data_IF_171012896081
#
_entry.id   IF_171012896081
#
_cell.length_a   1.000
_cell.length_b   1.000
_cell.length_c   1.000
_cell.angle_alpha   90.00
_cell.angle_beta   90.00
_cell.angle_gamma   90.00
#
_symmetry.space_group_name_H-M   'P 1'
#
loop_
_entity.id
_entity.type
_entity.pdbx_description
1 polymer ?
#
# COMPACT_ATOMS: atom_id res chain seq x y z
N UNK A 1 -37.35 -18.05 21.65
CA UNK A 1 -36.36 -17.47 22.75
C UNK A 1 -37.48 -17.09 23.70
N UNK A 2 -37.00 -17.46 24.57
CA UNK A 2 -37.61 -16.81 26.32
C UNK A 2 -37.05 -15.26 26.66
N UNK A 3 -38.41 -14.21 27.12
CA UNK A 3 -38.21 -13.10 27.30
C UNK A 3 -36.68 -12.90 27.92
N UNK A 4 -35.88 -13.21 29.17
CA UNK A 4 -34.39 -13.21 28.94
C UNK A 4 -33.66 -13.40 28.25
N UNK A 5 -33.41 -14.45 27.45
CA UNK A 5 -32.65 -14.50 26.72
C UNK A 5 -32.81 -13.66 24.92
N UNK A 6 -34.15 -12.98 25.24
CA UNK A 6 -34.03 -11.56 23.66
C UNK A 6 -33.66 -10.69 24.20
N UNK A 7 -33.57 -10.08 25.88
CA UNK A 7 -33.33 -9.29 26.84
C UNK A 7 -31.32 -9.37 27.10
N UNK A 8 -31.22 -10.77 26.89
CA UNK A 8 -29.55 -10.84 27.17
C UNK A 8 -29.29 -10.63 25.74
N UNK A 9 -29.32 -10.68 24.29
CA UNK A 9 -29.38 -10.80 22.77
C UNK A 9 -29.20 -9.16 22.30
N UNK A 10 -30.29 -8.55 22.91
CA UNK A 10 -30.26 -6.89 22.98
C UNK A 10 -29.44 -6.55 23.20
N UNK A 11 -29.05 -6.80 24.81
CA UNK A 11 -27.91 -6.15 25.35
C UNK A 11 -26.71 -6.25 24.45
N UNK A 12 -26.62 -7.18 24.05
CA UNK A 12 -25.21 -7.72 23.72
C UNK A 12 -24.65 -7.04 22.18
N UNK A 13 -26.26 -7.23 21.75
CA UNK A 13 -25.60 -6.66 20.28
C UNK A 13 -25.39 -4.95 20.26
N UNK A 14 -26.28 -4.25 21.34
CA UNK A 14 -26.45 -2.91 21.66
C UNK A 14 -25.15 -2.54 22.47
N UNK A 15 -24.26 -3.25 22.57
CA UNK A 15 -23.31 -3.26 24.05
C UNK A 15 -23.55 -2.54 25.07
N UNK A 16 -24.54 -2.44 25.80
CA UNK A 16 -25.65 -1.92 26.99
C UNK A 16 -25.73 -2.64 27.52
N UNK A 17 -25.57 -2.45 29.24
CA UNK A 17 -26.60 -3.29 30.23
C UNK A 17 -27.66 -3.28 30.78
N UNK A 18 -28.55 -2.28 30.15
CA UNK A 18 -29.56 -1.94 31.04
C UNK A 18 -30.59 -1.24 29.91
N UNK A 19 -31.77 -1.01 30.21
CA UNK A 19 -32.85 -0.71 29.00
C UNK A 19 -32.60 1.12 29.21
N UNK A 20 -32.57 1.57 30.19
CA UNK A 20 -32.12 3.65 30.36
C UNK A 20 -30.98 3.40 29.03
N UNK A 21 -30.04 2.75 29.15
CA UNK A 21 -28.91 2.73 28.43
C UNK A 21 -29.24 2.37 27.03
N UNK A 22 -30.14 1.37 27.05
CA UNK A 22 -30.10 1.17 25.70
C UNK A 22 -31.45 1.98 25.00
N UNK A 23 -32.61 2.61 25.55
CA UNK A 23 -33.35 3.80 25.10
C UNK A 23 -32.24 4.77 25.06
N UNK A 24 -31.79 5.27 25.47
CA UNK A 24 -30.42 6.44 24.92
C UNK A 24 -29.92 6.49 23.79
N UNK A 25 -29.36 5.13 23.59
CA UNK A 25 -28.74 4.86 22.78
C UNK A 25 -29.19 5.06 21.12
N UNK A 26 -30.70 4.43 21.23
CA UNK A 26 -31.38 4.31 20.35
C UNK A 26 -32.59 4.91 20.42
N UNK A 27 -32.98 5.94 19.62
CA UNK A 27 -34.41 7.15 19.79
C UNK A 27 -35.24 6.11 19.57
N UNK A 28 -35.14 4.83 18.16
CA UNK A 28 -36.26 4.44 17.67
C UNK A 28 -37.12 3.58 18.95
N UNK A 29 -36.70 3.14 20.18
CA UNK A 29 -36.94 1.89 20.71
C UNK A 29 -37.67 2.95 22.33
N UNK A 30 -37.72 4.13 22.48
CA UNK A 30 -37.54 5.36 23.55
C UNK A 30 -38.57 4.63 23.80
N UNK A 31 -39.93 4.60 22.69
CA UNK A 31 -41.42 5.08 22.72
C UNK A 31 -41.73 3.63 23.27
N UNK A 32 -41.23 2.10 22.83
CA UNK A 32 -41.30 1.11 23.01
C UNK A 32 -41.22 0.70 24.74
N UNK A 33 -42.92 -0.07 24.89
CA UNK A 33 -42.87 -0.82 26.20
C UNK A 33 -41.97 -2.17 26.75
N UNK A 34 -40.89 -2.21 27.08
CA UNK A 34 -39.80 -3.20 27.67
C UNK A 34 -40.03 -4.08 28.28
N UNK A 35 -41.51 -4.31 28.47
CA UNK A 35 -42.05 -5.38 29.59
C UNK A 35 -42.62 -6.58 28.47
N UNK A 36 -42.85 -6.05 27.39
CA UNK A 36 -43.62 -6.84 26.69
C UNK A 36 -42.28 -7.57 25.38
N UNK A 37 -42.70 -8.68 25.14
CA UNK A 37 -42.17 -9.99 24.50
C UNK A 37 -41.23 -8.84 23.28
N UNK A 38 -42.93 -8.65 22.67
CA UNK A 38 -42.94 -8.29 21.18
C UNK A 38 -41.71 -7.06 20.80
N UNK A 39 -41.78 -6.02 21.77
CA UNK A 39 -41.02 -4.35 21.74
C UNK A 39 -39.75 -5.50 22.19
N UNK A 40 -39.32 -6.28 22.52
CA UNK A 40 -37.57 -6.66 22.69
C UNK A 40 -37.39 -7.48 21.27
N UNK A 41 -38.20 -8.29 20.19
CA UNK A 41 -38.21 -8.88 19.57
C UNK A 41 -38.04 -7.21 18.09
N UNK A 42 -39.05 -6.57 18.25
CA UNK A 42 -38.54 -5.85 17.61
C UNK A 42 -37.31 -4.47 17.53
N UNK A 43 -37.13 -4.51 18.96
CA UNK A 43 -35.47 -3.84 19.15
C UNK A 43 -34.59 -4.49 18.05
N UNK A 44 -34.39 -6.46 18.30
CA UNK A 44 -33.82 -6.74 17.69
C UNK A 44 -33.97 -6.99 15.84
N UNK A 45 -34.75 -6.67 15.84
CA UNK A 45 -34.82 -6.22 14.16
C UNK A 45 -34.12 -4.87 14.01
N UNK A 46 -34.91 -3.72 14.78
CA UNK A 46 -33.94 -2.44 14.91
C UNK A 46 -32.42 -2.68 14.63
N UNK A 47 -32.07 -3.25 15.64
CA UNK A 47 -30.36 -3.44 15.74
C UNK A 47 -29.83 -4.04 14.74
N UNK A 48 -30.70 -5.45 13.54
CA UNK A 48 -29.70 -6.06 12.91
C UNK A 48 -29.95 -5.39 11.87
N UNK A 49 -31.05 -4.66 11.76
CA UNK A 49 -31.18 -3.72 10.13
C UNK A 49 -29.94 -3.40 9.74
N UNK A 50 -28.91 -2.30 10.50
CA UNK A 50 -28.07 -1.56 9.90
C UNK A 50 -26.64 -2.89 9.28
N UNK A 51 -26.82 -3.95 10.34
CA UNK A 51 -25.96 -4.95 9.66
C UNK A 51 -26.28 -5.60 8.60
N UNK A 52 -27.48 -6.00 8.33
CA UNK A 52 -28.16 -6.18 7.00
C UNK A 52 -27.73 -5.62 5.93
N UNK A 53 -27.64 -4.16 5.72
CA UNK A 53 -28.07 -3.38 4.74
C UNK A 53 -26.78 -3.26 4.71
N UNK A 54 -26.20 -3.49 5.59
CA UNK A 54 -24.45 -3.25 5.24
C UNK A 54 -23.70 -4.37 4.34
N UNK A 55 -24.25 -5.68 4.52
CA UNK A 55 -23.36 -6.90 4.07
C UNK A 55 -24.08 -6.35 2.92
N UNK A 56 -25.53 -6.38 2.35
CA UNK A 56 -25.93 -6.39 1.15
C UNK A 56 -24.79 -5.00 0.52
N UNK A 57 -24.81 -3.99 0.80
CA UNK A 57 -24.11 -2.86 0.47
C UNK A 57 -22.59 -3.48 0.30
N UNK A 58 -22.31 -4.46 1.03
CA UNK A 58 -20.65 -5.35 0.91
C UNK A 58 -20.90 -6.69 -0.78
N UNK A 59 -22.07 -6.93 -0.85
CA UNK A 59 -22.57 -8.01 -1.55
C UNK A 59 -22.49 -7.29 -3.04
N UNK A 60 -22.73 -5.84 -3.08
CA UNK A 60 -23.30 -5.28 -4.06
C UNK A 60 -23.46 -3.74 -3.95
N UNK A 61 -22.01 -3.43 -3.62
CA UNK A 61 -21.53 -1.73 -3.62
C UNK A 61 -22.28 -1.11 -4.67
N UNK A 62 -22.68 -0.13 -4.20
CA UNK A 62 -23.05 1.15 -5.39
C UNK A 62 -21.50 1.11 -6.63
N UNK A 63 -22.43 1.25 -7.86
CA UNK A 63 -21.56 1.31 -9.20
C UNK A 63 -20.70 2.46 -8.66
N UNK A 64 -20.62 3.62 -8.60
CA UNK A 64 -19.72 4.42 -8.11
C UNK A 64 -18.60 4.28 -7.60
N UNK A 65 -18.41 3.12 -6.29
CA UNK A 65 -17.88 2.74 -5.77
C UNK A 65 -16.66 1.26 -6.69
N UNK A 66 -17.03 1.28 -7.40
CA UNK A 66 -17.03 -0.16 -8.14
C UNK A 66 -16.08 0.39 -8.95
N UNK A 67 -16.67 1.83 -9.48
CA UNK A 67 -15.67 2.36 -10.78
C UNK A 67 -14.20 3.16 -9.90
N UNK A 68 -14.61 3.92 -8.53
CA UNK A 68 -13.32 4.29 -7.67
C UNK A 68 -12.37 3.14 -7.58
N UNK A 69 -12.89 1.86 -6.64
CA UNK A 69 -11.98 0.98 -6.54
C UNK A 69 -10.86 0.28 -7.98
N UNK A 70 -11.73 0.03 -8.97
CA UNK A 70 -11.51 -0.15 -10.10
C UNK A 70 -9.96 1.04 -10.68
N UNK A 71 -10.05 2.22 -10.35
CA UNK A 71 -9.61 2.96 -11.08
C UNK A 71 -8.58 2.92 -9.84
N UNK A 72 -8.90 2.96 -8.51
CA UNK A 72 -7.50 2.59 -7.76
C UNK A 72 -6.70 1.56 -7.77
N UNK A 73 -7.06 0.29 -8.36
CA UNK A 73 -6.57 -0.92 -8.85
C UNK A 73 -5.52 -0.57 -9.99
N UNK A 74 -6.16 0.41 -10.92
CA UNK A 74 -5.66 -0.04 -12.01
C UNK A 74 -4.33 1.49 -12.07
N UNK A 75 -4.86 2.61 -11.20
CA UNK A 75 -3.47 3.38 -10.89
C UNK A 75 -2.45 2.75 -9.93
N UNK A 76 -2.71 1.61 -9.16
CA UNK A 76 -1.80 1.60 -7.83
C UNK A 76 -0.99 0.24 -9.35
N UNK A 77 -1.39 -0.59 -9.84
CA UNK A 77 -0.87 -1.72 -10.97
C UNK A 77 0.47 -0.79 -11.79
N UNK A 78 -0.37 0.32 -12.38
CA UNK A 78 0.62 1.31 -13.31
C UNK A 78 1.54 2.30 -12.75
N UNK A 79 1.24 2.76 -11.16
CA UNK A 79 2.67 2.77 -10.33
C UNK A 79 3.78 1.76 -10.11
N UNK A 80 3.26 0.34 -10.03
CA UNK A 80 3.92 -0.68 -9.68
C UNK A 80 4.78 -0.99 -10.71
N UNK A 81 4.42 -0.91 -11.43
CA UNK A 81 4.91 -1.06 -13.26
C UNK A 81 6.33 -0.28 -13.32
N UNK A 82 5.60 1.25 -13.46
CA UNK A 82 6.59 2.31 -13.62
C UNK A 82 7.86 2.15 -12.65
N UNK A 83 7.55 1.96 -11.06
CA UNK A 83 8.84 1.58 -10.11
C UNK A 83 9.69 0.63 -10.46
N UNK A 84 9.26 -0.23 -10.46
CA UNK A 84 9.58 -1.54 -11.39
C UNK A 84 11.08 -0.98 -12.22
N UNK A 85 10.45 -0.46 -13.47
CA UNK A 85 10.72 0.12 -14.59
C UNK A 85 12.05 0.89 -14.07
N UNK A 86 11.46 1.96 -13.11
CA UNK A 86 12.45 2.85 -13.14
C UNK A 86 14.01 2.38 -11.83
N UNK A 87 13.75 1.36 -11.21
CA UNK A 87 14.54 -0.19 -10.68
C UNK A 87 15.65 -0.18 -11.37
N UNK A 88 14.91 -0.67 -12.31
CA UNK A 88 15.77 -1.02 -13.70
C UNK A 88 16.97 -0.23 -14.00
N UNK A 89 16.50 0.79 -14.56
CA UNK A 89 17.06 1.60 -15.48
C UNK A 89 18.04 2.64 -14.24
N UNK A 90 17.88 2.47 -12.90
CA UNK A 90 18.75 3.03 -11.97
C UNK A 90 19.99 1.87 -11.79
N UNK A 91 19.67 0.82 -12.11
CA UNK A 91 20.91 -0.05 -12.18
C UNK A 91 21.71 -0.42 -13.18
N UNK A 92 20.87 0.21 -14.21
CA UNK A 92 21.32 0.08 -16.10
C UNK A 92 22.25 1.73 -15.89
N UNK A 93 21.68 2.65 -15.80
CA UNK A 93 22.84 3.92 -14.89
C UNK A 93 24.29 3.75 -13.77
N UNK A 94 24.04 2.68 -12.87
CA UNK A 94 25.06 2.27 -12.33
C UNK A 94 26.37 1.47 -12.95
N UNK A 95 25.70 0.53 -13.57
CA UNK A 95 26.35 -0.27 -14.43
C UNK A 95 27.46 0.42 -15.22
N UNK A 96 26.67 1.51 -16.67
CA UNK A 96 27.38 2.27 -17.39
C UNK A 96 28.25 3.35 -16.61
N UNK A 97 28.25 4.09 -15.05
CA UNK A 97 29.03 4.58 -15.29
C UNK A 97 30.44 4.01 -14.43
N UNK A 98 29.83 2.56 -13.73
CA UNK A 98 31.05 1.83 -13.29
C UNK A 98 32.30 1.13 -14.93
N UNK A 99 31.44 1.28 -15.85
CA UNK A 99 32.22 0.71 -17.10
C UNK A 99 33.04 2.60 -17.51
N UNK A 100 32.60 3.09 -17.16
CA UNK A 100 32.90 4.21 -17.73
C UNK A 100 34.07 4.78 -16.83
N UNK A 101 34.03 4.40 -15.52
CA UNK A 101 35.00 4.66 -14.63
C UNK A 101 36.30 3.50 -14.88
N UNK A 102 36.11 1.93 -15.15
CA UNK A 102 37.16 1.72 -15.24
C UNK A 102 37.57 1.59 -16.40
N UNK A 103 36.91 2.24 -18.03
CA UNK A 103 37.70 2.56 -19.03
C UNK A 103 38.37 3.92 -18.98
N UNK A 104 38.05 4.54 -18.07
CA UNK A 104 38.68 6.12 -17.93
C UNK A 104 40.03 5.62 -17.10
N UNK A 105 39.93 4.80 -16.42
CA UNK A 105 41.41 4.13 -15.76
C UNK A 105 42.46 3.55 -16.92
N UNK A 106 41.36 2.91 -17.49
CA UNK A 106 42.58 2.48 -18.70
C UNK A 106 43.23 3.14 -19.82
N UNK A 107 42.67 4.41 -20.29
CA UNK A 107 42.79 5.15 -20.93
C UNK A 107 44.49 6.29 -20.33
N UNK A 108 43.78 5.71 -18.64
CA UNK A 108 44.87 6.93 -18.36
C UNK A 108 46.10 6.14 -18.04
N UNK A 109 46.21 4.87 -17.79
CA UNK A 109 47.26 3.73 -18.02
C UNK A 109 48.01 3.46 -19.19
N UNK A 110 46.99 3.79 -20.13
CA UNK A 110 47.81 3.36 -21.23
C UNK A 110 48.55 5.20 -22.00
N UNK A 111 47.99 6.02 -21.42
CA UNK A 111 48.55 7.71 -21.97
C UNK A 111 49.70 7.44 -21.18
N UNK A 112 49.97 6.74 -20.07
CA UNK A 112 51.12 6.89 -19.16
C UNK A 112 52.12 6.04 -19.54
N UNK A 113 51.90 5.03 -19.99
CA UNK A 113 52.66 3.99 -20.66
C UNK A 113 52.85 4.53 -22.30
N UNK A 114 52.02 4.72 -22.86
CA UNK A 114 52.83 5.70 -24.34
C UNK A 114 53.97 6.81 -23.97
N UNK A 115 53.42 7.75 -22.49
CA UNK A 115 54.47 9.17 -21.96
C UNK A 115 55.67 8.29 -21.40
N UNK A 116 55.86 7.00 -21.05
CA UNK A 116 57.45 6.33 -20.76
C UNK A 116 58.28 5.92 -22.04
N UNK A 117 57.01 5.18 -22.69
CA UNK A 117 58.24 4.46 -24.05
C UNK A 117 58.56 5.86 -24.65
N UNK A 118 57.71 7.09 -25.22
CA UNK A 118 58.53 7.76 -25.70
C UNK A 118 59.43 8.39 -25.02
N UNK A 119 59.25 8.88 -23.67
CA UNK A 119 60.79 9.09 -22.96
C UNK A 119 62.13 8.55 -23.08
N UNK A 120 61.82 6.99 -23.56
CA UNK A 120 62.52 6.12 -23.07
C UNK A 120 63.33 6.67 -24.65
N UNK A 121 62.53 6.01 -25.84
CA UNK A 121 62.86 6.48 -27.07
C UNK A 121 63.59 8.01 -27.50
N UNK A 122 63.69 8.65 -26.56
CA UNK A 122 64.18 9.77 -26.77
C UNK A 122 65.48 9.35 -25.84
N UNK A 123 65.89 8.94 -25.14
CA UNK A 123 66.70 8.78 -24.54
C UNK A 123 67.60 7.76 -25.29
N UNK A 124 67.61 6.80 -25.63
CA UNK A 124 67.82 5.90 -26.70
C UNK A 124 68.66 7.07 -28.01
N UNK A 125 67.96 7.34 -28.78
CA UNK A 125 67.94 8.49 -29.84
C UNK A 125 69.10 9.19 -29.75
N UNK A 126 68.93 9.99 -28.14
CA UNK A 126 70.69 11.12 -27.90
C UNK A 126 71.61 10.50 -27.72
N UNK A 127 71.96 8.97 -26.95
CA UNK A 127 72.25 8.24 -26.81
C UNK A 127 73.44 7.82 -28.05
N UNK A 128 72.50 7.54 -28.91
CA UNK A 128 73.25 7.17 -30.55
C UNK A 128 73.65 8.25 -31.49
N UNK A 129 73.36 9.56 -31.07
CA UNK A 129 74.05 10.34 -31.37
C UNK A 129 75.51 11.24 -30.88
N UNK A 130 75.45 10.35 -29.74
CA UNK A 130 76.59 10.92 -29.27
C UNK A 130 77.58 9.94 -29.16
N UNK A 131 77.45 8.84 -29.60
CA UNK A 131 78.45 7.31 -30.14
C UNK A 131 78.50 7.63 -31.69
#
# INVERSE_FOLDING_TARGET
MKLQELKAKVYELAGVNNTKQLKAKIQEIKTLDMRLKTSWEKTIAILQKPQSEFEEWLENPPEEYKDIFSEITEASQKYNQKSAQTKQLAQEVLSIANNLEELAEECQDEANKIKQEIKITRRISKQARLN
#
